data_IF_830338628945
#
_entry.id   IF_830338628945
#
_cell.length_a   1.000
_cell.length_b   1.000
_cell.length_c   1.000
_cell.angle_alpha   90.00
_cell.angle_beta   90.00
_cell.angle_gamma   90.00
#
_symmetry.space_group_name_H-M   'P 1'
#
loop_
_entity.id
_entity.type
_entity.pdbx_description
1 polymer ?
#
# COMPACT_ATOMS: atom_id res chain seq x y z
N UNK A 1 -28.09 11.04 -53.81
CA UNK A 1 -26.94 11.45 -53.50
C UNK A 1 -26.83 10.61 -51.92
N UNK A 2 -26.67 9.87 -51.69
CA UNK A 2 -26.63 9.18 -50.19
C UNK A 2 -24.99 8.79 -49.59
N UNK A 3 -24.52 9.66 -48.81
CA UNK A 3 -23.92 10.20 -47.75
C UNK A 3 -23.54 8.63 -47.02
N UNK A 4 -22.57 7.84 -47.29
CA UNK A 4 -22.37 6.59 -46.23
C UNK A 4 -21.67 7.07 -45.09
N UNK A 5 -22.51 6.52 -43.86
CA UNK A 5 -21.59 6.31 -42.60
C UNK A 5 -20.64 5.61 -42.42
N UNK A 6 -19.89 6.54 -42.04
CA UNK A 6 -18.47 5.94 -41.94
C UNK A 6 -18.56 4.43 -40.38
N UNK A 7 -18.35 3.63 -41.06
CA UNK A 7 -17.93 2.18 -39.75
C UNK A 7 -17.04 2.43 -38.79
N UNK A 8 -17.48 2.69 -37.60
CA UNK A 8 -16.46 2.55 -36.83
C UNK A 8 -16.06 1.11 -36.32
N UNK A 9 -14.90 1.50 -36.90
CA UNK A 9 -13.83 0.30 -36.16
C UNK A 9 -13.90 -0.37 -34.89
N UNK A 10 -13.79 -1.79 -34.59
CA UNK A 10 -13.64 -2.31 -33.37
C UNK A 10 -12.16 -1.44 -32.79
N UNK A 11 -12.33 -1.34 -31.52
CA UNK A 11 -11.14 -0.66 -30.23
C UNK A 11 -10.56 -1.83 -30.27
N UNK A 12 -9.05 -1.41 -30.94
CA UNK A 12 -8.33 -3.33 -30.64
C UNK A 12 -8.12 -3.22 -28.82
N UNK A 13 -7.87 -4.48 -28.44
CA UNK A 13 -8.08 -4.65 -26.93
C UNK A 13 -6.56 -3.81 -26.79
N UNK A 14 -6.61 -3.23 -25.51
CA UNK A 14 -5.60 -2.37 -24.95
C UNK A 14 -4.39 -3.14 -23.99
N UNK A 15 -3.18 -2.97 -24.39
CA UNK A 15 -2.33 -4.39 -23.96
C UNK A 15 -2.11 -4.19 -23.03
N UNK A 16 -2.71 -5.74 -22.33
CA UNK A 16 -2.59 -6.26 -20.52
C UNK A 16 -1.18 -6.35 -19.88
N UNK A 17 -0.11 -5.56 -20.95
CA UNK A 17 1.13 -5.26 -20.09
C UNK A 17 1.37 -4.27 -18.85
N UNK A 18 0.34 -3.21 -19.39
CA UNK A 18 0.24 -2.26 -18.61
C UNK A 18 -0.06 -2.59 -17.16
N UNK A 19 -1.01 -3.51 -16.99
CA UNK A 19 -1.84 -3.49 -15.38
C UNK A 19 -0.54 -4.61 -14.65
N UNK A 20 -0.08 -5.13 -15.16
CA UNK A 20 0.88 -6.23 -14.73
C UNK A 20 1.96 -5.78 -14.16
N UNK A 21 2.41 -4.52 -14.99
CA UNK A 21 3.42 -3.90 -14.79
C UNK A 21 2.78 -3.10 -13.15
N UNK A 22 2.23 -2.47 -13.31
CA UNK A 22 1.30 -1.68 -12.33
C UNK A 22 1.81 -2.62 -10.85
N UNK A 23 0.75 -3.80 -11.24
CA UNK A 23 1.41 -4.67 -9.96
C UNK A 23 2.61 -4.95 -9.21
N UNK A 24 3.36 -5.30 -10.35
CA UNK A 24 5.18 -5.22 -10.14
C UNK A 24 5.43 -4.09 -9.40
N UNK A 25 4.71 -2.62 -9.50
CA UNK A 25 5.37 -1.72 -8.66
C UNK A 25 5.08 -1.69 -7.36
N UNK A 26 3.97 -2.34 -7.55
CA UNK A 26 3.14 -2.67 -5.77
C UNK A 26 3.79 -3.10 -4.96
N UNK A 27 4.14 -4.81 -5.64
CA UNK A 27 5.36 -5.78 -5.37
C UNK A 27 6.57 -5.30 -4.59
N UNK A 28 6.75 -4.37 -5.55
CA UNK A 28 8.24 -3.57 -5.38
C UNK A 28 8.30 -2.84 -3.87
N UNK A 29 6.99 -2.35 -3.69
CA UNK A 29 6.67 -1.04 -3.14
C UNK A 29 6.72 -2.43 -1.10
N UNK A 30 6.04 -3.47 -1.79
CA UNK A 30 5.66 -4.59 -0.67
C UNK A 30 6.81 -5.30 -0.01
N UNK A 31 7.98 -5.64 -1.17
CA UNK A 31 9.21 -5.73 -0.88
C UNK A 31 10.31 -5.29 -0.26
N UNK A 32 10.36 -3.62 -0.67
CA UNK A 32 11.14 -2.64 0.25
C UNK A 32 10.47 -2.14 1.65
N UNK A 33 9.25 -2.63 1.50
CA UNK A 33 8.56 -2.24 3.05
C UNK A 33 8.90 -3.21 4.11
N UNK A 34 8.80 -4.18 3.51
CA UNK A 34 9.05 -5.30 3.99
C UNK A 34 10.43 -5.77 4.84
N UNK A 35 11.57 -5.06 3.70
CA UNK A 35 13.32 -5.42 3.81
C UNK A 35 13.65 -4.52 4.81
N UNK A 36 12.80 -3.84 4.70
CA UNK A 36 13.23 -2.16 5.65
C UNK A 36 12.59 -2.11 7.10
N UNK A 37 11.41 -2.70 6.80
CA UNK A 37 10.97 -3.47 8.62
C UNK A 37 11.87 -4.07 9.45
N UNK A 38 11.94 -5.10 8.74
CA UNK A 38 12.74 -6.34 9.09
C UNK A 38 14.22 -6.15 9.35
N UNK A 39 15.24 -4.79 8.44
CA UNK A 39 16.37 -4.48 8.65
C UNK A 39 16.18 -3.73 10.33
N UNK A 40 15.64 -2.96 10.08
CA UNK A 40 15.34 -1.85 11.44
C UNK A 40 15.15 -2.72 12.82
N UNK A 41 13.67 -3.71 12.85
CA UNK A 41 13.62 -4.81 13.65
C UNK A 41 14.66 -5.73 14.09
N UNK A 42 15.89 -5.69 13.09
CA UNK A 42 16.90 -6.89 13.81
C UNK A 42 18.24 -6.11 14.34
N UNK A 43 18.17 -4.73 14.03
CA UNK A 43 18.99 -3.63 14.30
C UNK A 43 19.04 -2.68 15.66
N UNK A 44 17.38 -2.35 16.02
CA UNK A 44 17.19 -1.62 17.01
C UNK A 44 16.71 -1.93 17.79
N UNK A 45 16.75 -1.91 19.26
CA UNK A 45 15.87 -2.73 20.43
C UNK A 45 14.41 -1.11 19.97
N UNK A 46 13.84 -1.92 21.04
CA UNK A 46 12.31 -0.87 21.01
C UNK A 46 12.73 0.58 21.81
N UNK A 47 11.66 1.70 20.93
CA UNK A 47 12.16 2.60 21.47
C UNK A 47 13.80 3.15 21.12
N UNK A 48 14.38 2.60 20.81
CA UNK A 48 15.99 2.93 20.94
C UNK A 48 15.69 3.92 19.43
N UNK A 49 17.02 5.08 19.50
CA UNK A 49 16.69 5.87 18.98
C UNK A 49 18.30 5.96 17.74
N UNK A 50 18.36 6.10 16.61
CA UNK A 50 19.32 6.43 15.96
C UNK A 50 19.41 7.61 15.31
N UNK A 51 19.82 8.67 15.77
CA UNK A 51 19.36 9.97 14.80
C UNK A 51 20.48 10.13 13.87
N UNK A 52 19.72 11.19 12.78
CA UNK A 52 20.30 11.25 11.68
C UNK A 52 20.05 12.83 11.26
N UNK A 53 19.30 12.97 11.50
CA UNK A 53 19.00 14.78 11.78
C UNK A 53 18.49 15.07 12.65
N UNK A 54 18.37 16.28 12.67
CA UNK A 54 17.65 17.57 13.84
C UNK A 54 16.12 17.09 14.14
N UNK A 55 15.71 16.86 13.37
CA UNK A 55 14.20 16.40 12.88
C UNK A 55 13.94 15.46 12.40
N UNK A 56 14.95 14.26 12.63
CA UNK A 56 14.86 12.79 11.99
C UNK A 56 15.77 11.70 12.65
N UNK A 57 15.17 10.81 13.36
CA UNK A 57 15.41 9.85 13.78
C UNK A 57 15.32 8.38 13.41
N UNK A 58 15.77 7.83 13.27
CA UNK A 58 15.14 5.94 12.64
C UNK A 58 15.03 5.50 14.11
N UNK A 59 14.17 4.59 14.59
CA UNK A 59 13.48 3.89 15.70
C UNK A 59 12.84 2.68 15.36
N UNK A 60 12.94 2.24 16.18
CA UNK A 60 11.54 0.62 16.24
C UNK A 60 10.23 0.94 17.45
N UNK A 61 9.05 1.08 16.43
CA UNK A 61 8.13 1.08 17.75
C UNK A 61 7.22 0.14 16.96
N UNK A 62 6.17 -0.21 17.89
CA UNK A 62 5.37 -1.75 17.22
C UNK A 62 3.70 -0.52 17.61
N UNK A 63 3.16 -0.34 16.24
CA UNK A 63 2.00 0.24 16.08
C UNK A 63 0.64 -0.74 16.04
N UNK A 64 0.10 -0.98 17.39
CA UNK A 64 -1.49 -1.89 17.28
C UNK A 64 -2.47 -0.73 16.17
N UNK A 65 -1.94 -0.20 16.26
CA UNK A 65 -3.25 1.23 15.95
C UNK A 65 -3.85 2.18 16.65
N UNK A 66 -2.61 2.47 17.72
CA UNK A 66 -3.18 3.11 18.74
C UNK A 66 -3.32 4.58 18.71
N UNK A 67 -3.87 4.96 17.75
CA UNK A 67 -4.06 6.47 16.64
C UNK A 67 -5.87 6.10 17.66
N UNK A 68 -6.21 4.78 17.46
CA UNK A 68 -8.08 4.60 17.67
C UNK A 68 -8.08 3.93 19.12
N UNK A 69 -7.27 4.36 19.56
CA UNK A 69 -7.20 3.81 21.27
C UNK A 69 -8.23 4.12 22.25
N UNK A 70 -9.14 5.64 21.57
CA UNK A 70 -9.97 6.05 22.42
C UNK A 70 -11.45 5.13 22.47
N UNK A 71 -10.92 3.93 21.25
CA UNK A 71 -12.79 3.06 21.10
C UNK A 71 -12.26 2.04 21.84
N UNK A 72 -10.72 1.89 23.18
CA UNK A 72 -10.37 0.50 23.00
C UNK A 72 -10.78 -0.23 24.28
N UNK A 73 -12.60 -0.14 24.35
CA UNK A 73 -12.60 -1.18 25.44
C UNK A 73 -12.85 -2.57 25.33
N UNK A 74 -12.11 -2.87 24.01
CA UNK A 74 -11.56 -4.04 23.50
C UNK A 74 -10.28 -4.15 23.11
N UNK A 75 -9.20 -4.98 23.81
CA UNK A 75 -7.95 -4.96 22.84
C UNK A 75 -8.34 -5.83 21.61
N UNK A 76 -7.57 -5.52 20.71
CA UNK A 76 -7.02 -6.10 19.87
C UNK A 76 -8.44 -6.26 18.50
N UNK A 77 -9.15 -5.37 18.64
CA UNK A 77 -10.57 -4.99 17.54
C UNK A 77 -9.78 -4.47 15.99
N UNK A 78 -8.73 -3.62 16.15
CA UNK A 78 -8.34 -2.87 15.55
C UNK A 78 -7.55 -3.53 14.43
N UNK A 79 -6.84 -4.70 14.44
CA UNK A 79 -6.22 -5.48 13.69
C UNK A 79 -7.06 -5.66 12.65
N UNK A 80 -7.87 -6.08 12.95
CA UNK A 80 -9.32 -6.76 12.14
C UNK A 80 -9.92 -5.76 11.31
N UNK A 81 -10.14 -4.46 12.16
CA UNK A 81 -10.48 -3.03 11.52
C UNK A 81 -9.92 -2.58 10.02
N UNK A 82 -8.71 -2.68 10.58
CA UNK A 82 -7.78 -1.79 9.50
C UNK A 82 -7.46 -2.99 8.51
N UNK A 83 -7.38 -4.44 9.01
CA UNK A 83 -7.53 -5.34 8.00
C UNK A 83 -8.34 -5.12 6.53
N UNK A 84 -9.68 -4.94 7.36
CA UNK A 84 -11.30 -5.05 6.67
C UNK A 84 -10.94 -3.86 5.58
N UNK A 85 -10.07 -2.96 6.07
CA UNK A 85 -10.49 -1.55 5.61
C UNK A 85 -9.21 -1.54 4.33
N UNK A 86 -8.77 -2.24 4.92
CA UNK A 86 -7.28 -1.96 3.81
C UNK A 86 -7.75 -3.54 2.52
N UNK A 87 -8.70 -4.19 2.84
CA UNK A 87 -8.70 -5.18 1.51
C UNK A 87 -10.10 -4.86 0.74
N UNK A 88 -10.92 -4.20 1.41
CA UNK A 88 -11.60 -2.84 0.63
C UNK A 88 -11.05 -1.98 0.01
N UNK A 89 -9.88 -1.27 0.74
CA UNK A 89 -8.94 -0.11 -0.12
C UNK A 89 -8.15 -1.23 -1.68
N UNK A 90 -7.84 -2.05 -1.47
CA UNK A 90 -7.29 -3.18 -1.99
C UNK A 90 -7.91 -3.42 -3.29
N UNK A 91 -9.26 -4.12 -3.24
CA UNK A 91 -10.43 -4.45 -4.20
C UNK A 91 -10.98 -3.11 -5.52
N UNK A 92 -11.02 -2.21 -4.61
CA UNK A 92 -11.51 -0.84 -4.98
C UNK A 92 -9.93 -0.34 -5.90
N UNK A 93 -8.74 -0.40 -5.51
CA UNK A 93 -7.54 0.10 -6.18
C UNK A 93 -7.09 -1.56 -7.67
N UNK A 94 -7.71 -2.38 -7.60
CA UNK A 94 -7.31 -3.41 -8.57
C UNK A 94 -8.49 -2.82 -9.42
N UNK A 95 -9.47 -2.50 -9.17
CA UNK A 95 -10.80 -1.86 -10.14
C UNK A 95 -10.32 -0.96 -10.40
N UNK A 96 -9.99 -0.17 -10.57
CA UNK A 96 -9.34 1.72 -10.67
C UNK A 96 -8.44 1.36 -11.75
N UNK A 97 -6.96 0.50 -11.12
CA UNK A 97 -6.36 0.13 -12.45
C UNK A 97 -6.52 -1.00 -13.64
N UNK A 98 -7.65 -1.18 -13.00
CA UNK A 98 -8.14 -2.02 -14.72
C UNK A 98 -8.91 -0.84 -15.39
N UNK A 99 -9.70 -0.56 -14.80
CA UNK A 99 -10.57 0.38 -15.30
C UNK A 99 -10.05 1.48 -16.52
N UNK A 100 -8.65 2.07 -16.03
CA UNK A 100 -8.35 3.35 -16.05
C UNK A 100 -6.09 3.49 -17.17
N UNK A 101 -6.30 2.43 -17.48
CA UNK A 101 -5.05 1.93 -18.24
C UNK A 101 -4.08 3.10 -18.88
N UNK A 102 -4.46 4.20 -19.41
CA UNK A 102 -3.81 5.14 -20.22
C UNK A 102 -3.48 6.55 -18.91
N UNK A 103 -4.07 6.14 -17.74
CA UNK A 103 -3.49 7.19 -16.97
C UNK A 103 -2.19 6.96 -16.27
N UNK A 104 -0.87 7.12 -16.11
CA UNK A 104 0.02 7.01 -15.88
C UNK A 104 0.11 7.40 -14.71
N UNK A 105 0.21 8.76 -13.99
CA UNK A 105 0.51 9.45 -13.15
C UNK A 105 0.05 8.57 -12.14
N UNK A 106 -1.72 8.39 -12.22
CA UNK A 106 -2.69 8.05 -11.67
C UNK A 106 -2.57 6.22 -10.84
N UNK A 107 -2.17 5.75 -12.26
CA UNK A 107 -2.18 4.13 -11.82
C UNK A 107 -0.49 4.19 -11.34
N UNK A 108 0.00 5.18 -11.14
CA UNK A 108 1.14 5.16 -10.43
C UNK A 108 1.39 5.34 -8.96
N UNK A 109 0.10 6.38 -8.91
CA UNK A 109 -0.26 6.85 -7.31
C UNK A 109 -0.74 5.50 -6.65
N UNK A 110 -2.17 4.58 -7.59
CA UNK A 110 -2.41 4.17 -6.76
C UNK A 110 -1.89 2.71 -6.41
N UNK A 111 -0.47 1.96 -7.86
CA UNK A 111 0.44 1.13 -7.61
C UNK A 111 1.12 1.26 -6.10
N UNK A 112 1.48 2.66 -5.79
CA UNK A 112 2.42 3.18 -4.15
C UNK A 112 1.51 2.66 -3.25
N UNK A 113 0.07 3.33 -3.45
CA UNK A 113 -0.88 3.13 -2.15
C UNK A 113 -1.79 1.39 -1.67
N UNK A 114 -1.50 1.14 -2.86
CA UNK A 114 -2.12 -0.68 -2.85
C UNK A 114 -0.54 -1.16 -2.30
N UNK A 115 0.93 -0.69 -2.56
CA UNK A 115 2.18 -1.76 -1.80
C UNK A 115 2.33 -1.17 -0.52
N UNK A 116 2.02 -0.01 -0.10
CA UNK A 116 1.78 0.18 1.50
C UNK A 116 0.81 -0.13 1.95
N UNK A 117 -0.52 0.03 1.58
CA UNK A 117 -1.44 -0.76 2.34
C UNK A 117 -1.58 -1.93 2.75
N UNK A 118 -0.82 -3.22 1.27
CA UNK A 118 -0.73 -4.07 1.62
C UNK A 118 0.75 -4.65 2.68
N UNK A 119 1.60 -3.76 2.68
CA UNK A 119 2.82 -3.96 3.40
C UNK A 119 2.05 -3.79 4.67
N UNK A 120 1.25 -2.99 5.31
CA UNK A 120 0.66 -2.67 6.26
C UNK A 120 -0.25 -4.00 6.74
N UNK A 121 -0.81 -4.37 5.81
CA UNK A 121 -1.64 -5.70 6.08
C UNK A 121 -0.81 -6.97 6.69
N UNK A 122 0.04 -6.97 6.05
CA UNK A 122 1.24 -8.23 6.04
C UNK A 122 1.68 -8.61 7.52
N UNK A 123 2.21 -7.02 8.37
CA UNK A 123 2.26 -6.87 9.48
C UNK A 123 1.32 -7.25 10.63
N UNK A 124 0.29 -6.78 10.23
CA UNK A 124 -0.76 -6.84 10.89
C UNK A 124 -1.24 -8.47 11.20
N UNK A 125 -1.31 -9.25 10.16
CA UNK A 125 -1.65 -10.32 10.12
C UNK A 125 -0.41 -11.51 10.47
N UNK A 126 1.29 -11.08 10.51
CA UNK A 126 1.67 -11.47 11.30
C UNK A 126 2.31 -11.55 12.64
N UNK A 127 2.19 -9.92 13.00
CA UNK A 127 3.00 -9.47 14.00
C UNK A 127 1.67 -8.92 15.33
N UNK A 128 0.52 -9.01 14.57
CA UNK A 128 -0.26 -8.53 14.86
C UNK A 128 -0.10 -6.47 15.43
N UNK A 129 0.45 -5.77 14.64
CA UNK A 129 0.79 -4.67 14.59
C UNK A 129 1.87 -4.42 13.43
N UNK A 130 1.49 -3.24 13.42
CA UNK A 130 2.82 -2.48 12.19
C UNK A 130 4.24 -2.18 12.79
N UNK A 131 5.54 -2.52 12.01
CA UNK A 131 6.27 -2.17 12.56
C UNK A 131 6.98 -0.31 11.80
N UNK A 132 7.19 0.50 12.56
CA UNK A 132 7.18 1.64 12.29
C UNK A 132 9.00 2.02 12.84
N UNK A 133 9.35 2.84 11.94
CA UNK A 133 10.65 2.71 11.96
C UNK A 133 11.12 4.69 11.52
N UNK A 134 10.27 5.25 11.26
CA UNK A 134 10.69 6.50 10.73
C UNK A 134 10.48 7.85 11.58
N UNK A 135 10.98 8.19 12.52
CA UNK A 135 10.87 9.25 13.43
C UNK A 135 10.81 10.40 13.04
N UNK A 136 9.66 11.88 12.69
CA UNK A 136 9.98 13.24 12.33
C UNK A 136 9.69 14.31 13.18
#
# INVERSE_FOLDING_TARGET
MSTLKPSSAPKAPTPRWGFIAWLFIALAIIVVDQLSKYYFDSQLNYAERWSVLPFFDFTLLYNPGAAFSFLADGAGWQRWFFTGVAFVATVLIIQMLRKQPHQTRFCLALSLILGGALGNVIDRLWHAHVIDFLLF
#
